data_IF_433410505585
#
_entry.id   IF_433410505585
#
_cell.length_a   1.000
_cell.length_b   1.000
_cell.length_c   1.000
_cell.angle_alpha   90.00
_cell.angle_beta   90.00
_cell.angle_gamma   90.00
#
_symmetry.space_group_name_H-M   'P 1'
#
loop_
_entity.id
_entity.type
_entity.pdbx_description
1 polymer ?
#
# COMPACT_ATOMS: atom_id res chain seq x y z
N UNK A 1 -42.70 16.73 -42.15
CA UNK A 1 -41.67 15.41 -42.59
C UNK A 1 -40.44 16.37 -42.19
N UNK A 2 -39.61 15.46 -41.02
CA UNK A 2 -39.67 14.44 -40.61
C UNK A 2 -39.63 14.87 -39.11
N UNK A 3 -40.62 13.98 -38.04
CA UNK A 3 -40.11 12.68 -37.47
C UNK A 3 -39.07 12.71 -36.49
N UNK A 4 -39.89 12.83 -34.79
CA UNK A 4 -39.90 13.09 -33.83
C UNK A 4 -40.00 11.82 -33.26
N UNK A 5 -38.65 10.84 -32.55
CA UNK A 5 -38.85 9.65 -31.68
C UNK A 5 -38.28 10.49 -30.57
N UNK A 6 -39.43 10.53 -29.32
CA UNK A 6 -39.09 10.21 -28.40
C UNK A 6 -38.49 8.82 -27.56
N UNK A 7 -37.24 8.59 -26.68
CA UNK A 7 -37.69 7.63 -25.73
C UNK A 7 -37.98 7.84 -24.73
N UNK A 8 -38.89 7.51 -24.61
CA UNK A 8 -39.63 7.00 -22.78
C UNK A 8 -38.49 5.76 -22.25
N UNK A 9 -37.93 6.50 -21.25
CA UNK A 9 -37.49 5.25 -20.08
C UNK A 9 -38.23 5.52 -18.55
N UNK A 10 -38.65 3.72 -19.08
CA UNK A 10 -39.63 3.55 -17.82
C UNK A 10 -38.45 3.62 -16.87
N UNK A 11 -39.45 4.48 -15.49
CA UNK A 11 -39.02 4.47 -14.16
C UNK A 11 -39.39 3.05 -13.93
N UNK A 12 -38.24 2.16 -13.03
CA UNK A 12 -38.69 0.89 -12.47
C UNK A 12 -37.81 1.04 -10.79
N UNK A 13 -38.47 1.50 -10.13
CA UNK A 13 -39.08 1.47 -8.80
C UNK A 13 -38.92 0.18 -8.33
N UNK A 14 -38.13 -0.33 -7.48
CA UNK A 14 -37.57 -1.71 -6.92
C UNK A 14 -37.26 -1.66 -5.91
N UNK A 15 -37.77 -1.16 -4.60
CA UNK A 15 -37.82 -1.25 -3.02
C UNK A 15 -37.30 -2.88 -3.29
N UNK A 16 -36.53 -3.71 -2.59
CA UNK A 16 -37.14 -4.42 -2.07
C UNK A 16 -35.56 -5.21 -0.99
N UNK A 17 -35.78 -4.55 0.29
CA UNK A 17 -35.06 -5.30 1.55
C UNK A 17 -34.67 -6.44 1.52
N UNK A 18 -32.98 -7.27 1.68
CA UNK A 18 -32.61 -8.22 1.60
C UNK A 18 -32.14 -8.62 2.55
N UNK A 19 -32.75 -8.64 3.61
CA UNK A 19 -32.32 -8.72 5.28
C UNK A 19 -31.42 -10.28 5.66
N UNK A 20 -29.90 -10.07 5.50
CA UNK A 20 -29.34 -10.78 5.54
C UNK A 20 -28.88 -10.59 6.82
N UNK A 21 -28.94 -11.80 8.21
CA UNK A 21 -28.62 -11.97 9.65
C UNK A 21 -26.93 -11.51 9.48
N UNK A 22 -26.61 -11.12 10.18
CA UNK A 22 -24.93 -10.64 10.26
C UNK A 22 -24.57 -11.95 11.13
N UNK A 23 -23.86 -12.54 10.72
CA UNK A 23 -23.41 -13.74 11.10
C UNK A 23 -22.29 -13.12 11.74
N UNK A 24 -21.97 -13.74 13.40
CA UNK A 24 -20.97 -12.99 14.34
C UNK A 24 -19.65 -13.71 13.93
N UNK A 25 -18.76 -12.42 13.87
CA UNK A 25 -17.66 -12.15 13.29
C UNK A 25 -16.68 -13.58 14.02
N UNK A 26 -16.48 -14.73 13.24
CA UNK A 26 -15.86 -15.63 14.27
C UNK A 26 -14.51 -15.18 13.82
N UNK A 27 -13.90 -15.25 15.50
CA UNK A 27 -12.58 -15.55 15.42
C UNK A 27 -11.31 -16.25 14.61
N UNK A 28 -10.90 -15.80 13.56
CA UNK A 28 -9.98 -16.22 13.11
C UNK A 28 -9.06 -16.64 13.93
N UNK A 29 -8.73 -18.13 14.00
CA UNK A 29 -6.80 -18.47 14.21
C UNK A 29 -6.26 -18.62 13.62
N UNK A 30 -4.94 -18.03 13.59
CA UNK A 30 -4.11 -17.77 12.98
C UNK A 30 -2.82 -18.94 12.92
N UNK A 31 -3.22 -20.02 11.92
CA UNK A 31 -2.58 -21.54 11.68
C UNK A 31 -1.37 -20.81 11.32
N UNK A 32 0.64 -20.75 12.33
CA UNK A 32 1.32 -20.41 11.78
C UNK A 32 2.07 -22.13 11.19
N UNK A 33 2.47 -21.57 9.98
CA UNK A 33 3.25 -22.66 8.90
C UNK A 33 4.63 -23.60 9.61
N UNK A 34 4.13 -25.08 10.56
CA UNK A 34 5.20 -25.85 10.64
C UNK A 34 6.40 -25.02 11.70
N UNK A 35 5.76 -25.34 13.00
CA UNK A 35 6.63 -25.73 13.87
C UNK A 35 6.57 -24.89 14.95
N UNK A 36 5.94 -23.58 15.17
CA UNK A 36 5.42 -23.09 16.55
C UNK A 36 4.54 -23.06 17.10
N UNK A 37 4.53 -23.37 18.60
CA UNK A 37 3.44 -23.43 19.21
C UNK A 37 3.33 -21.57 19.71
N UNK A 38 2.00 -21.08 19.45
CA UNK A 38 0.92 -20.32 19.31
C UNK A 38 0.14 -19.90 21.13
N UNK A 39 1.30 -19.32 22.18
CA UNK A 39 0.49 -19.87 23.52
C UNK A 39 -0.36 -18.16 23.20
N UNK A 40 -1.41 -18.10 23.15
CA UNK A 40 -2.88 -17.39 23.22
C UNK A 40 -3.07 -16.98 24.22
N UNK A 41 -2.10 -16.05 25.26
CA UNK A 41 -2.69 -15.76 26.73
C UNK A 41 -3.93 -14.69 26.89
N UNK A 42 -5.18 -15.18 26.68
CA UNK A 42 -5.89 -14.38 26.98
C UNK A 42 -6.17 -13.13 28.26
N UNK A 43 -5.43 -12.30 28.63
CA UNK A 43 -5.59 -11.08 29.64
C UNK A 43 -6.70 -10.51 29.66
N UNK A 44 -7.73 -10.83 30.17
CA UNK A 44 -9.57 -10.75 30.71
C UNK A 44 -9.08 -9.69 31.90
N UNK A 45 -8.46 -8.57 32.10
CA UNK A 45 -8.31 -7.86 33.20
C UNK A 45 -9.92 -7.41 33.89
N UNK A 46 -9.58 -7.86 35.26
CA UNK A 46 -9.80 -7.11 36.74
C UNK A 46 -10.38 -7.51 37.75
N UNK A 47 -9.33 -7.23 38.81
CA UNK A 47 -9.45 -7.20 40.24
C UNK A 47 -9.23 -8.30 41.21
N UNK A 48 -9.03 -7.81 42.28
CA UNK A 48 -8.23 -8.47 43.54
C UNK A 48 -7.24 -9.55 43.58
N UNK A 49 -6.38 -8.87 44.65
CA UNK A 49 -5.48 -9.76 45.58
C UNK A 49 -5.58 -11.30 46.30
N UNK A 50 -5.42 -12.24 45.49
CA UNK A 50 -5.67 -13.69 46.35
C UNK A 50 -4.41 -14.67 45.87
N UNK A 51 -3.66 -14.76 46.57
CA UNK A 51 -2.43 -16.25 46.23
C UNK A 51 -3.21 -16.91 46.53
N UNK A 52 -3.57 -17.89 45.67
CA UNK A 52 -4.35 -19.85 45.92
C UNK A 52 -4.00 -20.19 44.72
N UNK A 53 -3.37 -21.50 44.84
CA UNK A 53 -3.80 -22.23 43.57
C UNK A 53 -3.13 -22.52 42.11
N UNK A 54 -2.40 -23.17 42.34
CA UNK A 54 -1.86 -24.00 40.66
C UNK A 54 -2.50 -24.62 40.17
N UNK A 55 -3.79 -24.43 39.32
CA UNK A 55 -4.37 -25.63 38.68
C UNK A 55 -5.19 -24.83 37.30
N UNK A 56 -4.40 -26.33 36.37
CA UNK A 56 -5.18 -26.23 35.10
C UNK A 56 -5.12 -24.98 34.52
N UNK A 57 -4.07 -25.44 33.70
CA UNK A 57 -3.58 -25.19 32.09
C UNK A 57 -4.30 -26.36 31.21
N UNK A 58 -5.04 -26.55 30.83
CA UNK A 58 -5.54 -27.22 29.83
C UNK A 58 -5.45 -27.69 28.30
N UNK A 59 -4.15 -27.43 28.18
CA UNK A 59 -3.32 -28.02 27.06
C UNK A 59 -3.89 -28.45 26.13
N UNK A 60 -4.78 -28.12 25.46
CA UNK A 60 -5.26 -28.74 24.26
C UNK A 60 -4.39 -29.19 23.05
N UNK A 61 -3.93 -30.03 23.12
CA UNK A 61 -2.93 -30.58 22.00
C UNK A 61 -3.75 -31.30 21.07
N UNK A 62 -3.86 -30.94 20.13
CA UNK A 62 -5.04 -31.73 18.66
C UNK A 62 -3.89 -31.62 17.70
N UNK A 63 -3.73 -33.31 17.75
CA UNK A 63 -2.86 -33.71 16.23
C UNK A 63 -3.75 -33.51 15.14
N UNK A 64 -3.40 -32.60 14.37
CA UNK A 64 -4.32 -33.14 13.47
C UNK A 64 -3.76 -33.82 12.04
N UNK A 65 -4.47 -35.28 11.95
CA UNK A 65 -3.89 -36.03 10.73
C UNK A 65 -3.52 -35.90 9.91
N UNK A 66 -2.31 -36.26 8.84
CA UNK A 66 -1.65 -36.07 7.90
C UNK A 66 -2.28 -37.01 6.88
N UNK A 67 -3.55 -36.05 6.50
CA UNK A 67 -4.22 -36.63 5.55
C UNK A 67 -3.22 -36.81 3.80
N UNK A 68 -3.04 -37.25 3.42
CA UNK A 68 -2.33 -37.51 2.08
C UNK A 68 -2.45 -36.42 1.18
N UNK A 69 -1.73 -35.60 0.40
CA UNK A 69 -1.66 -34.97 0.03
C UNK A 69 -1.31 -35.61 -1.37
N UNK A 70 -2.44 -35.78 -2.25
CA UNK A 70 -2.82 -36.36 -3.21
C UNK A 70 -1.71 -35.03 -4.46
N UNK A 71 -0.83 -35.71 -5.21
CA UNK A 71 -0.02 -34.95 -6.40
C UNK A 71 -1.19 -34.29 -7.40
N UNK A 72 -1.78 -33.69 -6.97
CA UNK A 72 -2.90 -33.41 -8.52
C UNK A 72 -1.96 -32.26 -8.93
N UNK A 73 -1.31 -31.95 -9.60
CA UNK A 73 -0.58 -30.98 -9.91
C UNK A 73 -1.27 -30.51 -11.20
N UNK A 74 -1.69 -29.65 -11.54
CA UNK A 74 -1.96 -28.98 -12.88
C UNK A 74 -1.27 -29.25 -13.75
N UNK A 75 -1.29 -29.68 -15.20
CA UNK A 75 -0.75 -29.73 -15.68
C UNK A 75 -0.25 -28.28 -16.45
N UNK A 76 1.05 -28.16 -17.19
CA UNK A 76 1.18 -27.05 -17.53
C UNK A 76 0.82 -26.05 -18.28
N UNK A 77 -0.35 -25.24 -18.81
CA UNK A 77 -0.68 -24.79 -19.89
C UNK A 77 0.51 -24.69 -21.02
N UNK A 78 0.12 -25.01 -22.14
CA UNK A 78 0.93 -24.45 -23.31
C UNK A 78 0.92 -22.96 -23.38
N UNK A 79 2.00 -22.09 -23.70
CA UNK A 79 2.06 -20.81 -23.56
C UNK A 79 1.50 -20.73 -24.69
N UNK A 80 0.31 -19.46 -24.74
CA UNK A 80 -0.10 -19.35 -26.04
C UNK A 80 1.11 -17.57 -26.38
N UNK A 81 1.72 -17.85 -27.36
CA UNK A 81 2.41 -17.11 -27.55
C UNK A 81 1.62 -15.66 -28.06
N UNK A 82 1.76 -14.70 -27.20
CA UNK A 82 1.03 -13.28 -27.42
C UNK A 82 1.64 -12.69 -28.92
N UNK A 83 1.05 -12.59 -30.08
CA UNK A 83 1.30 -12.08 -31.43
C UNK A 83 1.61 -10.46 -31.09
N UNK A 84 1.48 -9.72 -30.22
CA UNK A 84 1.35 -7.95 -30.48
C UNK A 84 3.01 -7.87 -29.88
N UNK A 85 4.05 -8.73 -29.77
CA UNK A 85 5.16 -8.20 -29.80
C UNK A 85 6.15 -8.34 -31.39
N UNK A 86 5.26 -8.51 -32.55
CA UNK A 86 5.87 -8.69 -33.37
C UNK A 86 6.54 -7.41 -34.67
N UNK A 87 5.65 -6.24 -33.69
CA UNK A 87 5.44 -5.28 -34.77
C UNK A 87 6.54 -3.69 -34.46
N UNK A 88 7.28 -4.13 -33.03
CA UNK A 88 8.29 -2.57 -32.91
C UNK A 88 9.51 -3.15 -34.11
N UNK A 89 9.23 -2.53 -35.35
CA UNK A 89 10.50 -2.21 -36.10
C UNK A 89 10.63 -0.88 -35.57
N UNK A 90 11.70 -0.76 -35.15
CA UNK A 90 12.61 0.81 -34.83
C UNK A 90 12.26 1.70 -36.17
N UNK A 91 11.43 2.69 -35.91
CA UNK A 91 11.43 3.91 -36.61
C UNK A 91 12.73 4.64 -36.39
N UNK A 92 13.72 5.00 -37.45
CA UNK A 92 14.92 5.60 -37.49
C UNK A 92 15.04 6.87 -37.39
N UNK A 93 14.90 7.08 -36.12
CA UNK A 93 15.24 8.64 -35.88
C UNK A 93 16.18 9.40 -37.09
N UNK A 94 15.01 10.43 -37.50
CA UNK A 94 16.42 11.37 -38.98
C UNK A 94 17.35 11.83 -37.86
N UNK A 95 18.38 12.55 -38.39
CA UNK A 95 19.19 13.20 -38.34
C UNK A 95 18.48 14.80 -37.47
N UNK A 96 19.21 14.95 -36.87
CA UNK A 96 18.84 16.39 -36.15
C UNK A 96 18.62 17.28 -37.33
N UNK A 97 17.82 18.02 -37.70
CA UNK A 97 18.02 19.07 -38.18
C UNK A 97 18.73 20.21 -37.79
N UNK A 98 19.24 20.80 -38.53
CA UNK A 98 20.58 21.88 -37.77
C UNK A 98 20.02 23.08 -37.29
N UNK A 99 20.72 24.01 -36.45
CA UNK A 99 20.06 24.95 -35.78
C UNK A 99 19.07 25.93 -36.76
N UNK A 100 17.57 25.33 -36.53
CA UNK A 100 16.74 26.42 -37.13
C UNK A 100 16.75 28.17 -36.58
N UNK A 101 17.08 28.89 -37.41
CA UNK A 101 16.96 30.36 -37.43
C UNK A 101 15.88 30.82 -37.15
N UNK A 102 14.46 30.38 -36.82
CA UNK A 102 13.81 30.92 -35.92
C UNK A 102 13.42 31.23 -35.42
N UNK A 103 13.24 32.78 -34.88
CA UNK A 103 13.05 34.05 -34.37
C UNK A 103 12.55 32.94 -32.99
N UNK A 104 12.90 33.07 -31.54
CA UNK A 104 12.14 32.22 -30.69
C UNK A 104 10.74 32.56 -30.40
N UNK A 105 10.28 31.32 -30.77
CA UNK A 105 8.32 31.48 -30.27
C UNK A 105 8.21 32.72 -29.50
N UNK A 106 7.34 33.58 -29.71
CA UNK A 106 6.74 34.44 -28.43
C UNK A 106 6.37 33.87 -27.76
N UNK A 107 6.64 33.54 -26.40
CA UNK A 107 5.91 32.88 -25.36
C UNK A 107 4.64 33.48 -25.36
N UNK A 108 3.91 32.10 -25.68
CA UNK A 108 1.90 32.20 -25.57
C UNK A 108 2.26 32.52 -24.17
N UNK A 109 1.76 33.86 -23.94
CA UNK A 109 1.54 34.05 -22.16
C UNK A 109 0.02 33.76 -22.06
N UNK A 110 0.07 32.35 -22.54
CA UNK A 110 -1.41 31.65 -21.56
C UNK A 110 -1.13 31.90 -19.76
N UNK A 111 -2.42 32.25 -18.91
CA UNK A 111 -2.09 32.65 -17.66
C UNK A 111 -1.37 30.99 -17.70
N UNK A 112 -0.36 31.31 -16.95
CA UNK A 112 0.35 29.34 -16.07
C UNK A 112 -1.10 28.89 -15.68
N UNK A 113 -0.91 27.68 -15.66
CA UNK A 113 -1.96 26.73 -15.48
C UNK A 113 -2.45 26.92 -14.02
N UNK A 114 -3.40 26.89 -13.53
CA UNK A 114 -3.93 27.43 -11.91
C UNK A 114 -2.69 26.43 -10.86
N UNK A 115 -1.87 26.99 -9.48
CA UNK A 115 -1.25 26.43 -8.94
C UNK A 115 -1.81 24.67 -8.53
N UNK A 116 -3.02 24.78 -8.72
CA UNK A 116 -3.61 23.03 -9.04
C UNK A 116 -2.91 22.81 -10.46
N UNK A 117 -2.40 22.47 -10.57
CA UNK A 117 -2.12 21.64 -11.89
C UNK A 117 -0.77 21.50 -12.09
N UNK A 118 0.31 22.13 -11.00
CA UNK A 118 1.58 21.60 -10.74
C UNK A 118 1.96 20.42 -9.56
N UNK A 119 2.27 19.71 -10.21
CA UNK A 119 2.05 18.77 -8.91
C UNK A 119 3.74 18.64 -7.74
N UNK A 120 4.45 19.25 -8.10
CA UNK A 120 5.59 20.03 -7.20
C UNK A 120 4.76 21.24 -6.13
N UNK A 121 3.75 21.68 -6.67
CA UNK A 121 3.24 22.40 -4.71
C UNK A 121 2.98 21.67 -3.82
N UNK A 122 3.19 21.46 -2.96
CA UNK A 122 2.80 20.57 -1.89
C UNK A 122 2.21 21.83 -0.74
N UNK A 123 0.86 21.60 -0.21
CA UNK A 123 1.05 22.12 0.63
C UNK A 123 1.87 22.39 2.33
N UNK A 124 2.61 21.30 2.35
CA UNK A 124 3.80 21.16 3.14
C UNK A 124 4.69 20.04 3.06
N UNK A 125 6.15 20.17 3.75
CA UNK A 125 6.97 19.90 3.45
C UNK A 125 6.94 18.66 3.96
N UNK A 126 6.64 17.22 3.81
CA UNK A 126 7.50 16.04 4.52
C UNK A 126 8.70 15.95 4.34
N UNK A 127 8.70 15.94 6.11
CA UNK A 127 10.36 16.04 6.47
C UNK A 127 11.51 15.11 5.90
N UNK A 128 13.54 15.25 6.20
CA UNK A 128 13.60 14.27 6.12
C UNK A 128 13.66 13.04 7.01
N UNK A 129 13.94 11.90 6.63
CA UNK A 129 13.39 10.85 7.79
C UNK A 129 14.87 9.72 7.45
N UNK A 130 16.06 10.45 6.99
CA UNK A 130 17.44 9.35 7.20
C UNK A 130 17.63 8.55 8.34
N UNK A 131 17.51 9.43 9.64
CA UNK A 131 17.93 8.49 10.64
C UNK A 131 16.78 7.23 11.10
N UNK A 132 15.51 7.79 10.56
CA UNK A 132 14.46 6.45 10.94
C UNK A 132 15.18 5.19 9.34
N UNK A 133 15.45 5.75 8.92
CA UNK A 133 15.86 4.80 7.59
C UNK A 133 17.27 3.59 8.50
N UNK A 134 18.10 4.14 8.85
CA UNK A 134 19.21 3.97 9.13
C UNK A 134 18.81 3.21 10.34
N UNK A 135 18.01 3.36 11.18
CA UNK A 135 17.20 2.60 11.77
C UNK A 135 16.52 1.15 11.74
N UNK A 136 15.77 1.38 10.70
CA UNK A 136 15.13 0.90 10.41
C UNK A 136 15.19 -0.72 9.38
N UNK A 137 16.06 -0.26 8.52
CA UNK A 137 16.53 -1.04 6.94
C UNK A 137 18.07 -1.97 7.54
N UNK A 138 17.67 -3.60 7.05
CA UNK A 138 18.80 -4.22 6.90
C UNK A 138 20.13 -3.71 6.48
N UNK A 139 21.13 -3.64 7.16
CA UNK A 139 22.55 -3.62 6.74
C UNK A 139 23.02 -3.94 5.29
N UNK A 140 23.18 -3.25 4.21
CA UNK A 140 23.91 -3.54 3.07
C UNK A 140 22.72 -3.53 1.97
N UNK A 141 21.34 -2.88 1.88
CA UNK A 141 20.76 -2.36 1.41
C UNK A 141 21.42 -1.07 0.60
N UNK A 142 21.41 -0.49 -0.74
CA UNK A 142 21.51 0.49 -0.90
C UNK A 142 20.35 1.23 -1.39
N UNK A 143 20.52 2.96 -1.29
CA UNK A 143 19.33 3.93 -1.81
C UNK A 143 19.19 3.65 -3.16
N UNK A 144 18.28 3.68 -3.75
CA UNK A 144 17.82 3.36 -4.90
C UNK A 144 17.17 4.71 -5.90
N UNK A 145 16.23 5.16 -5.09
CA UNK A 145 16.10 6.36 -5.25
C UNK A 145 15.33 7.04 -3.86
N UNK A 146 15.45 8.72 -4.17
CA UNK A 146 14.78 9.22 -3.10
C UNK A 146 14.12 9.96 -3.93
N UNK A 147 12.76 10.33 -3.80
CA UNK A 147 11.87 11.05 -4.81
C UNK A 147 11.98 12.68 -3.80
N UNK A 148 11.96 13.34 -5.03
CA UNK A 148 11.29 14.53 -4.75
C UNK A 148 9.98 14.94 -3.79
N UNK A 149 9.73 15.85 -3.23
CA UNK A 149 8.15 16.38 -2.92
C UNK A 149 7.64 16.61 -4.28
N UNK A 150 6.33 15.66 -3.99
CA UNK A 150 5.44 15.23 -5.04
C UNK A 150 4.29 14.70 -4.47
N UNK A 151 3.16 15.72 -4.75
CA UNK A 151 1.68 15.20 -4.10
C UNK A 151 1.27 14.00 -4.64
N UNK A 152 1.86 13.61 -6.04
CA UNK A 152 1.08 12.12 -6.54
C UNK A 152 1.98 11.24 -6.27
N UNK A 153 2.95 11.34 -5.33
CA UNK A 153 3.10 9.96 -5.09
C UNK A 153 2.54 8.97 -4.72
N UNK A 154 2.64 7.47 -5.23
CA UNK A 154 1.50 6.55 -4.35
C UNK A 154 1.65 6.32 -3.40
N UNK A 155 0.57 6.60 -2.87
CA UNK A 155 0.48 6.71 -1.03
C UNK A 155 0.40 5.51 -0.32
N UNK A 156 0.52 4.42 -1.04
CA UNK A 156 1.37 3.18 -0.82
C UNK A 156 1.62 2.71 -1.67
N UNK A 157 3.27 2.26 -2.10
CA UNK A 157 3.72 1.37 -3.21
C UNK A 157 2.93 0.54 -3.75
N UNK A 158 2.46 0.71 -5.38
CA UNK A 158 1.60 -0.39 -6.10
C UNK A 158 0.30 0.54 -5.68
N UNK A 159 0.09 1.21 -5.13
CA UNK A 159 -1.48 1.81 -5.47
C UNK A 159 -1.45 3.56 -5.87
N UNK A 160 -2.33 3.68 -6.73
CA UNK A 160 -2.50 5.52 -6.94
C UNK A 160 -4.23 5.65 -6.43
N UNK A 161 -3.81 6.76 -5.67
CA UNK A 161 -5.29 7.89 -5.07
C UNK A 161 -4.92 9.18 -5.65
N UNK A 162 -5.63 9.25 -7.45
CA UNK A 162 -5.79 10.43 -7.63
C UNK A 162 -6.52 10.33 -8.51
N UNK A 163 -7.68 11.02 -8.39
CA UNK A 163 -9.02 11.81 -9.19
C UNK A 163 -9.55 12.71 -9.26
N UNK A 164 -10.55 12.94 -9.39
CA UNK A 164 -11.53 14.41 -9.95
C UNK A 164 -12.26 14.63 -8.60
N UNK A 165 -12.36 13.72 -7.46
CA UNK A 165 -13.09 14.18 -6.61
C UNK A 165 -12.51 14.59 -4.98
N UNK A 166 -11.23 14.90 -5.59
CA UNK A 166 -10.61 16.01 -4.74
C UNK A 166 -10.26 15.44 -2.97
N UNK A 167 -10.09 13.62 -3.20
CA UNK A 167 -9.28 13.23 -2.23
C UNK A 167 -8.08 12.89 -2.52
N UNK A 168 -7.17 14.22 -2.84
CA UNK A 168 -5.72 13.42 -3.65
C UNK A 168 -5.14 14.05 -2.10
N UNK A 169 -3.97 13.27 -2.10
CA UNK A 169 -3.06 13.93 -1.53
C UNK A 169 -2.51 15.32 -1.64
N UNK A 170 -2.26 16.01 -0.51
CA UNK A 170 -1.77 17.48 -0.43
C UNK A 170 -0.19 17.74 -0.72
N UNK A 171 0.61 16.53 0.05
CA UNK A 171 1.95 16.28 -0.06
C UNK A 171 2.47 15.07 -0.21
N UNK A 172 3.47 14.70 -0.74
CA UNK A 172 3.98 13.77 -0.66
C UNK A 172 5.79 13.36 -1.17
N UNK A 173 6.45 12.51 -0.76
CA UNK A 173 7.64 11.52 -0.61
C UNK A 173 8.13 10.04 -1.10
N UNK A 174 8.89 9.71 -1.50
CA UNK A 174 9.09 8.47 -1.55
C UNK A 174 10.62 8.39 -1.47
N UNK A 175 10.82 6.72 -1.37
CA UNK A 175 12.64 6.57 -1.27
C UNK A 175 12.19 4.86 -1.34
N UNK A 176 13.23 4.36 -1.88
CA UNK A 176 13.30 3.25 -2.16
C UNK A 176 14.94 2.46 -2.37
N UNK A 177 14.97 1.31 -1.56
CA UNK A 177 15.95 0.11 -1.49
C UNK A 177 16.10 -0.46 -2.26
N UNK A 178 17.15 -1.38 -2.21
CA UNK A 178 17.26 -2.55 -2.78
C UNK A 178 18.89 -3.40 -2.61
N UNK A 179 19.15 -4.83 -2.46
CA UNK A 179 20.16 -5.14 -1.87
C UNK A 179 21.06 -5.11 -3.43
N UNK A 180 20.95 -4.99 -4.20
CA UNK A 180 21.65 -4.24 -5.46
C UNK A 180 21.01 -3.11 -6.83
N UNK A 181 20.96 -2.84 -7.37
CA UNK A 181 20.70 -2.22 -8.52
C UNK A 181 20.44 -3.58 -9.92
N UNK A 182 19.51 -4.37 -9.62
CA UNK A 182 19.30 -5.68 -10.07
C UNK A 182 17.59 -5.87 -10.34
N UNK A 183 17.49 -6.26 -11.26
CA UNK A 183 15.87 -6.96 -11.63
C UNK A 183 15.44 -8.62 -11.42
N UNK A 184 16.33 -9.18 -10.04
CA UNK A 184 16.33 -10.62 -9.66
C UNK A 184 14.95 -9.89 -9.11
N UNK A 185 14.21 -11.03 -9.21
CA UNK A 185 12.42 -11.37 -8.17
C UNK A 185 12.87 -11.34 -6.59
N UNK A 186 14.22 -12.20 -6.70
CA UNK A 186 14.37 -12.77 -5.46
C UNK A 186 15.05 -12.08 -4.04
N UNK A 187 15.27 -10.51 -5.05
CA UNK A 187 15.52 -9.40 -4.17
C UNK A 187 15.19 -8.95 -2.91
N UNK A 188 15.47 -8.47 -1.91
CA UNK A 188 14.84 -7.75 -1.35
C UNK A 188 15.26 -6.27 -1.93
N UNK A 189 13.74 -5.69 -1.60
CA UNK A 189 13.25 -4.29 -2.26
C UNK A 189 12.36 -3.56 -1.06
N UNK A 190 12.68 -2.21 -0.67
CA UNK A 190 11.95 -1.97 0.64
C UNK A 190 11.51 -0.67 -0.18
N UNK A 191 10.14 0.19 -0.44
CA UNK A 191 9.72 1.43 -1.08
C UNK A 191 8.88 1.50 -0.10
N UNK A 192 9.20 2.83 -0.03
CA UNK A 192 8.15 3.56 1.46
C UNK A 192 7.95 5.24 0.53
N UNK A 193 6.61 5.58 0.42
CA UNK A 193 6.35 6.64 0.34
C UNK A 193 5.42 7.21 1.84
N UNK A 194 5.70 8.70 2.02
CA UNK A 194 5.22 9.52 3.08
C UNK A 194 3.82 10.38 2.05
N UNK A 195 2.85 10.12 2.47
CA UNK A 195 1.88 10.99 1.66
C UNK A 195 0.80 11.86 2.84
N UNK A 196 0.87 13.19 2.50
CA UNK A 196 -0.17 14.13 3.68
C UNK A 196 -1.26 14.36 2.94
N UNK A 197 -2.83 14.28 3.54
CA UNK A 197 -3.64 14.94 3.41
C UNK A 197 -3.76 15.83 4.08
N UNK A 198 -5.40 16.52 3.76
CA UNK A 198 -5.74 17.85 4.56
C UNK A 198 -6.34 17.16 5.42
N UNK A 199 -5.84 18.19 6.48
CA UNK A 199 -6.46 18.70 7.73
C UNK A 199 -7.88 17.70 8.17
N UNK A 200 -8.18 16.89 9.29
CA UNK A 200 -8.38 15.94 9.54
C UNK A 200 -9.48 14.84 8.90
N UNK A 201 -8.33 14.89 7.77
CA UNK A 201 -8.96 13.51 6.63
C UNK A 201 -7.88 12.50 7.05
N UNK A 202 -7.01 12.58 8.15
CA UNK A 202 -6.12 10.97 7.77
C UNK A 202 -6.86 9.78 8.08
N UNK A 203 -7.89 9.60 8.95
CA UNK A 203 -8.93 8.57 9.01
C UNK A 203 -9.48 7.91 7.65
N UNK A 204 -10.26 9.31 6.96
CA UNK A 204 -10.97 8.52 6.08
C UNK A 204 -10.00 8.07 4.63
N UNK A 205 -8.48 8.87 4.83
CA UNK A 205 -7.53 8.61 3.67
C UNK A 205 -7.06 6.77 3.83
N UNK A 206 -6.77 6.63 5.05
CA UNK A 206 -6.47 5.24 5.14
C UNK A 206 -7.13 4.58 5.40
N UNK A 207 -8.71 4.51 5.62
CA UNK A 207 -9.52 3.54 5.23
C UNK A 207 -10.08 3.36 3.70
N UNK A 208 -9.21 4.57 2.76
CA UNK A 208 -9.83 4.78 1.36
C UNK A 208 -9.27 3.57 0.98
N UNK A 209 -7.43 3.97 1.17
CA UNK A 209 -6.18 3.59 1.03
C UNK A 209 -6.43 1.54 1.20
N UNK A 210 -7.15 1.27 2.07
CA UNK A 210 -7.40 0.07 2.59
C UNK A 210 -8.78 -0.67 1.81
N UNK A 211 -8.98 -0.04 1.87
CA UNK A 211 -11.03 -0.69 1.09
C UNK A 211 -10.47 -0.41 -0.37
N UNK A 212 -9.53 0.22 -1.16
CA UNK A 212 -9.93 0.38 -2.53
C UNK A 212 -10.85 1.09 -2.85
N UNK A 213 -11.04 2.09 -2.37
CA UNK A 213 -12.40 3.16 -2.74
C UNK A 213 -11.90 4.84 -2.91
N UNK A 214 -12.78 5.28 -3.61
CA UNK A 214 -12.54 6.72 -3.35
C UNK A 214 -11.87 6.45 -5.28
N UNK A 215 -10.98 7.80 -5.08
CA UNK A 215 -9.60 7.31 -5.94
C UNK A 215 -8.39 6.25 -5.86
N UNK A 216 -8.27 5.85 -4.94
CA UNK A 216 -7.60 4.92 -4.62
C UNK A 216 -7.83 3.71 -5.34
N UNK A 217 -6.85 3.20 -6.27
CA UNK A 217 -6.72 1.96 -6.78
C UNK A 217 -5.55 1.10 -7.03
N UNK A 218 -5.79 -0.28 -6.78
CA UNK A 218 -4.79 -0.89 -6.63
C UNK A 218 -4.08 -1.07 -8.37
N UNK A 219 -2.69 -1.17 -8.93
CA UNK A 219 -2.86 -1.52 -9.84
C UNK A 219 -2.40 -3.14 -9.94
N UNK A 220 -3.25 -3.68 -9.88
CA UNK A 220 -3.21 -4.86 -9.26
C UNK A 220 -4.50 -6.02 -8.60
N UNK A 221 -4.23 -7.21 -7.96
CA UNK A 221 -5.24 -7.99 -6.87
C UNK A 221 -4.99 -7.36 -5.75
N UNK A 222 -6.30 -6.62 -5.47
CA UNK A 222 -5.80 -5.96 -3.47
C UNK A 222 -5.65 -7.14 -2.91
N UNK A 223 -4.45 -6.72 -1.97
CA UNK A 223 -4.37 -8.13 -1.27
C UNK A 223 -4.86 -8.42 0.32
N UNK A 224 -4.79 -9.31 1.01
CA UNK A 224 -5.47 -9.45 2.13
C UNK A 224 -5.40 -8.88 2.79
N UNK A 225 -5.71 -8.27 3.78
CA UNK A 225 -5.50 -7.26 4.66
C UNK A 225 -5.77 -7.32 6.08
N UNK A 226 -4.91 -6.99 7.18
CA UNK A 226 -5.05 -7.74 8.57
C UNK A 226 -4.74 -5.97 9.07
N UNK A 227 -5.36 -5.82 10.43
CA UNK A 227 -4.73 -4.72 10.90
C UNK A 227 -4.28 -5.22 12.24
N UNK A 228 -2.67 -4.59 11.93
CA UNK A 228 -1.68 -4.66 12.80
C UNK A 228 -1.54 -3.53 13.91
N UNK A 229 -0.76 -3.60 15.23
CA UNK A 229 -0.56 -2.61 15.77
C UNK A 229 1.07 -2.12 14.81
N UNK A 230 1.01 -0.29 15.30
CA UNK A 230 2.13 -0.20 15.00
C UNK A 230 2.17 1.21 15.58
N UNK A 231 4.00 1.36 16.82
CA UNK A 231 3.92 2.19 17.94
C UNK A 231 4.04 3.29 17.08
N UNK A 232 2.90 4.08 17.85
CA UNK A 232 2.87 5.52 17.83
C UNK A 232 1.74 5.71 16.54
N UNK A 233 1.53 5.16 15.64
CA UNK A 233 -0.02 5.26 14.76
C UNK A 233 -1.00 5.35 15.42
N UNK A 234 -2.18 6.38 15.05
CA UNK A 234 -3.53 5.99 15.02
C UNK A 234 -4.31 4.85 14.21
N UNK A 235 -3.50 4.59 13.27
CA UNK A 235 -4.26 3.07 12.42
C UNK A 235 -3.21 2.43 11.71
N UNK A 236 -3.28 1.42 11.80
CA UNK A 236 -2.52 0.28 10.47
C UNK A 236 -3.19 -0.69 10.26
N UNK A 237 -2.54 -1.46 8.87
CA UNK A 237 -2.48 -2.06 8.15
C UNK A 237 -1.19 -3.05 7.71
N UNK A 238 -1.69 -4.71 7.74
CA UNK A 238 -0.66 -5.10 6.47
C UNK A 238 -1.64 -6.10 5.72
N UNK A 239 -0.68 -5.78 4.42
CA UNK A 239 -1.26 -6.98 3.48
C UNK A 239 -0.04 -7.85 2.46
N UNK A 240 -0.55 -8.93 2.10
CA UNK A 240 0.24 -9.56 1.28
C UNK A 240 -0.18 -10.47 0.49
N UNK A 241 0.44 -10.45 -0.88
CA UNK A 241 0.28 -10.99 -1.92
C UNK A 241 1.77 -11.75 -2.27
N UNK A 242 1.35 -13.36 -2.03
CA UNK A 242 2.16 -14.64 -1.98
C UNK A 242 1.94 -15.07 -3.82
N UNK A 243 3.19 -14.97 -4.14
CA UNK A 243 3.39 -16.18 -5.57
C UNK A 243 4.30 -17.19 -5.05
N UNK A 244 4.69 -18.31 -6.07
CA UNK A 244 5.82 -19.39 -6.03
C UNK A 244 7.01 -18.71 -5.91
N UNK A 245 7.36 -17.62 -6.58
CA UNK A 245 8.70 -17.17 -5.97
C UNK A 245 9.46 -16.01 -5.58
N UNK A 246 7.85 -14.66 -5.27
CA UNK A 246 8.10 -13.83 -4.08
C UNK A 246 6.77 -13.47 -3.11
N UNK A 247 7.23 -13.48 -2.22
CA UNK A 247 6.04 -12.59 -1.22
C UNK A 247 6.38 -10.90 -1.76
N UNK A 248 4.88 -10.30 -2.14
CA UNK A 248 4.98 -8.87 -1.96
C UNK A 248 4.37 -8.54 -1.10
N UNK A 249 4.25 -7.90 -0.24
CA UNK A 249 3.94 -7.39 1.28
C UNK A 249 3.67 -5.75 0.95
N UNK A 250 2.13 -5.33 1.32
CA UNK A 250 2.02 -3.69 1.15
C UNK A 250 1.68 -3.51 2.55
N UNK A 251 1.66 -2.21 3.12
CA UNK A 251 1.31 -1.66 4.70
C UNK A 251 1.00 -0.38 4.59
N UNK A 252 0.24 0.24 5.18
CA UNK A 252 -0.10 1.44 5.88
C UNK A 252 -0.02 2.10 6.93
N UNK A 253 0.48 2.81 7.82
CA UNK A 253 0.20 3.37 9.07
C UNK A 253 0.18 4.91 9.39
N UNK A 254 -0.82 5.52 10.10
CA UNK A 254 -1.54 6.74 10.03
C UNK A 254 -0.85 7.40 11.40
N UNK A 255 0.00 8.25 11.36
CA UNK A 255 -0.23 9.67 12.30
C UNK A 255 -0.44 11.24 12.18
N UNK A 256 -1.78 11.48 12.67
CA UNK A 256 -2.49 12.49 12.14
C UNK A 256 -2.80 12.41 10.81
N UNK A 257 -2.62 13.20 9.63
CA UNK A 257 -2.88 13.37 8.45
C UNK A 257 -2.15 12.92 7.76
N UNK A 258 -0.91 12.39 8.16
CA UNK A 258 -0.18 11.87 7.48
C UNK A 258 -0.16 10.35 7.38
N UNK A 259 0.11 9.47 6.14
CA UNK A 259 0.24 8.35 5.97
C UNK A 259 1.68 7.54 5.45
N UNK A 260 1.89 6.76 6.55
CA UNK A 260 3.13 5.66 5.94
C UNK A 260 2.55 4.55 5.32
N UNK A 261 3.13 4.80 3.85
CA UNK A 261 2.87 3.23 2.49
C UNK A 261 4.16 2.55 3.10
N UNK A 262 4.24 1.38 3.06
CA UNK A 262 5.40 0.52 2.69
C UNK A 262 4.90 -0.60 1.64
N UNK A 263 6.14 -1.02 0.86
CA UNK A 263 5.78 -2.22 0.20
C UNK A 263 7.36 -2.76 0.42
N UNK A 264 7.10 -4.09 0.47
CA UNK A 264 8.20 -5.30 0.86
C UNK A 264 8.23 -5.93 -0.24
N UNK A 265 9.43 -6.35 -1.13
CA UNK A 265 9.66 -7.67 -1.83
C UNK A 265 10.86 -8.50 -1.04
N UNK A 266 10.25 -9.42 -1.50
CA UNK A 266 11.53 -10.63 -0.81
C UNK A 266 10.87 -12.21 -1.53
N UNK A 267 11.75 -12.74 -0.72
CA UNK A 267 11.91 -14.43 -1.13
C UNK A 267 10.65 -14.98 -0.25
N UNK A 268 9.40 -15.68 -0.66
CA UNK A 268 8.70 -16.81 0.09
C UNK A 268 9.17 -17.04 1.83
N UNK A 269 8.27 -16.25 2.61
CA UNK A 269 8.92 -16.70 3.91
C UNK A 269 10.21 -16.07 4.45
N UNK A 270 10.86 -15.28 3.70
CA UNK A 270 11.68 -13.84 4.20
C UNK A 270 10.94 -13.38 5.19
N UNK A 271 11.18 -12.62 6.49
CA UNK A 271 10.76 -12.06 7.77
C UNK A 271 10.59 -10.42 6.93
N UNK A 272 9.57 -10.65 5.89
CA UNK A 272 9.09 -9.28 5.02
C UNK A 272 8.03 -8.66 5.74
N UNK A 273 7.34 -9.28 7.20
CA UNK A 273 6.58 -8.83 7.81
C UNK A 273 6.87 -7.62 8.32
N UNK A 274 7.86 -8.35 9.47
CA UNK A 274 8.63 -8.03 10.52
C UNK A 274 9.86 -6.65 10.18
N UNK A 275 9.78 -6.86 8.81
CA UNK A 275 10.89 -5.39 7.98
C UNK A 275 9.89 -4.88 7.66
N UNK A 276 8.66 -4.58 7.10
CA UNK A 276 7.46 -3.86 7.21
C UNK A 276 6.76 -3.02 8.40
N UNK A 277 6.61 -3.28 9.21
CA UNK A 277 6.18 -3.33 10.91
C UNK A 277 7.96 -2.09 11.24
N UNK A 278 8.57 -2.77 10.92
CA UNK A 278 9.34 -1.92 11.58
C UNK A 278 9.92 -0.35 11.14
N UNK A 279 9.50 -0.63 9.58
CA UNK A 279 9.95 0.57 8.87
C UNK A 279 8.63 1.90 9.05
N UNK A 280 7.64 1.11 9.26
CA UNK A 280 6.18 1.93 9.32
C UNK A 280 6.51 1.96 10.92
N UNK A 281 7.17 1.82 11.57
CA UNK A 281 7.31 2.35 13.36
C UNK A 281 8.15 3.50 13.45
N UNK A 282 9.68 3.05 12.86
CA UNK A 282 10.24 4.49 12.61
C UNK A 282 10.37 4.99 12.39
N UNK A 283 9.47 5.45 10.76
CA UNK A 283 9.27 6.22 9.66
C UNK A 283 7.91 7.42 11.06
N UNK A 284 6.97 6.70 11.46
CA UNK A 284 5.82 7.08 12.34
C UNK A 284 6.73 7.66 13.37
N UNK A 285 7.49 7.04 14.11
CA UNK A 285 8.62 8.16 15.23
C UNK A 285 9.04 9.39 14.74
N UNK A 286 9.69 9.08 13.17
CA UNK A 286 10.42 10.18 12.83
C UNK A 286 9.77 11.41 12.36
N UNK A 287 8.48 11.08 12.09
CA UNK A 287 7.68 12.26 12.17
C UNK A 287 7.09 13.04 13.33
N UNK A 288 6.74 12.09 14.21
CA UNK A 288 6.35 12.44 15.31
C UNK A 288 7.61 13.44 15.96
N UNK A 289 8.42 13.30 15.97
CA UNK A 289 10.04 14.38 16.56
C UNK A 289 9.97 15.70 15.62
N UNK A 290 9.71 15.23 14.08
CA UNK A 290 9.83 16.39 13.16
C UNK A 290 8.82 17.19 13.36
N UNK A 291 7.65 17.08 14.22
CA UNK A 291 6.18 17.81 14.30
C UNK A 291 6.00 17.78 15.78
N UNK A 292 7.28 18.48 16.27
CA UNK A 292 7.31 19.29 18.12
C UNK A 292 5.83 19.83 18.77
N UNK A 293 5.26 20.69 17.57
CA UNK A 293 4.14 21.97 17.65
C UNK A 293 3.00 21.66 17.03
N UNK A 294 2.34 20.22 16.91
CA UNK A 294 1.34 19.99 15.72
C UNK A 294 0.60 20.68 14.93
N UNK A 295 1.57 21.10 14.15
CA UNK A 295 1.01 22.26 13.30
C UNK A 295 0.27 21.86 12.20
N UNK A 296 -0.11 20.80 12.25
CA UNK A 296 -1.09 19.43 11.16
C UNK A 296 -2.61 19.98 11.75
N UNK A 297 -2.57 21.15 12.41
CA UNK A 297 -4.02 20.74 13.19
C UNK A 297 -4.61 22.27 12.63
#
# INVERSE_FOLDING_TARGET
MLHDDGADHDEVDGTHEDGRPRRPLGRRLLVGALGTTVAVAGLAGAGALGVAGLGGLDVVTGTVPASAVGDDRPRPATPTEDPYLAGLTAEETPPPEGPDDRPPPVADERPSPAPQDDPRVVAYDVPDLDDAWDAALPAGLVTMSVGEQYRFSPTVPGQSCNGDDGVDPVAGRQWMWAEEASNRLDQLVVDVAVTGWAEGTGDDALDDVRLDRADCSWLGAVPDQIDIPVDGADGSWLGVRRTADEDVLHGAARTGDLLVGVQVWGRPGQDGADLAVRVMEEAVRGLQAADPGGAAG
#
